data_IF_338116331149
#
_entry.id   IF_338116331149
#
_cell.length_a   1.000
_cell.length_b   1.000
_cell.length_c   1.000
_cell.angle_alpha   90.00
_cell.angle_beta   90.00
_cell.angle_gamma   90.00
#
_symmetry.space_group_name_H-M   'P 1'
#
loop_
_entity.id
_entity.type
_entity.pdbx_description
1 polymer ?
#
# COMPACT_ATOMS: atom_id res chain seq x y z
N UNK A 1 1.31 21.91 21.86
CA UNK A 1 1.67 20.57 21.24
C UNK A 1 -0.05 19.97 21.08
N UNK A 2 -0.01 19.79 19.73
CA UNK A 2 -1.34 19.50 19.24
C UNK A 2 -1.12 17.57 19.62
N UNK A 3 -2.59 17.14 20.41
CA UNK A 3 -2.41 16.15 20.51
C UNK A 3 -2.82 15.51 19.50
N UNK A 4 -1.60 14.26 19.60
CA UNK A 4 -2.12 13.32 18.29
C UNK A 4 -2.75 12.57 17.91
N UNK A 5 -3.82 13.16 17.04
CA UNK A 5 -4.59 11.95 17.05
C UNK A 5 -5.18 11.01 16.14
N UNK A 6 -5.41 9.97 16.81
CA UNK A 6 -5.46 8.74 16.81
C UNK A 6 -6.57 8.45 15.40
N UNK A 7 -6.19 7.55 14.63
CA UNK A 7 -6.90 7.22 13.60
C UNK A 7 -8.48 6.81 13.97
N UNK A 8 -9.52 6.77 13.48
CA UNK A 8 -11.38 5.89 13.66
C UNK A 8 -10.88 4.96 12.43
N UNK A 9 -11.40 3.98 13.32
CA UNK A 9 -11.78 2.36 12.51
C UNK A 9 -13.00 2.81 11.86
N UNK A 10 -13.22 2.49 10.76
CA UNK A 10 -14.02 2.48 10.13
C UNK A 10 -14.54 1.19 8.76
N UNK A 11 -15.50 1.13 8.41
CA UNK A 11 -15.80 0.02 7.29
C UNK A 11 -16.68 0.15 6.25
N UNK A 12 -16.64 -0.59 4.81
CA UNK A 12 -17.36 -0.40 3.76
C UNK A 12 -17.67 -1.68 3.06
N UNK A 13 -18.90 -1.73 3.29
CA UNK A 13 -19.68 -2.85 2.58
C UNK A 13 -19.08 -3.10 1.00
N UNK A 14 -18.50 -3.79 0.44
CA UNK A 14 -18.09 -4.37 -0.92
C UNK A 14 -18.68 -5.85 -1.16
N UNK A 15 -18.38 -5.83 -2.30
CA UNK A 15 -18.79 -7.36 -3.41
C UNK A 15 -18.19 -7.85 -4.29
N UNK A 16 -18.19 -8.60 -4.21
CA UNK A 16 -16.73 -10.01 -5.12
C UNK A 16 -18.12 -11.40 -5.53
N UNK A 17 -17.55 -12.06 -6.19
CA UNK A 17 -18.13 -12.95 -6.76
C UNK A 17 -18.80 -13.88 -5.58
N UNK A 18 -17.90 -14.02 -4.70
CA UNK A 18 -18.37 -15.11 -3.38
C UNK A 18 -19.06 -14.29 -2.54
N UNK A 19 -19.82 -12.95 -2.74
CA UNK A 19 -20.47 -12.51 -2.48
C UNK A 19 -20.48 -11.28 -1.35
N UNK A 20 -21.22 -10.31 -0.52
CA UNK A 20 -20.76 -9.25 0.50
C UNK A 20 -19.69 -9.63 1.26
N UNK A 21 -18.15 -8.75 1.58
CA UNK A 21 -17.78 -8.87 2.51
C UNK A 21 -17.66 -7.13 3.01
N UNK A 22 -17.09 -6.88 3.87
CA UNK A 22 -16.79 -5.67 4.40
C UNK A 22 -15.13 -5.09 4.88
N UNK A 23 -14.72 -3.99 3.90
CA UNK A 23 -13.58 -3.51 4.30
C UNK A 23 -13.25 -2.81 4.63
N UNK A 24 -12.46 -2.52 6.05
CA UNK A 24 -11.71 -1.96 7.35
C UNK A 24 -11.57 -0.41 6.24
N UNK A 25 -10.89 0.55 7.27
CA UNK A 25 -10.43 1.59 6.58
C UNK A 25 -9.74 2.74 8.30
N UNK A 26 -8.99 2.84 8.09
CA UNK A 26 -8.65 3.87 9.64
C UNK A 26 -8.32 5.17 8.37
N UNK A 27 -8.83 6.58 9.33
CA UNK A 27 -9.27 7.70 9.15
C UNK A 27 -8.50 8.64 9.99
N UNK A 28 -7.83 9.69 9.69
CA UNK A 28 -7.36 10.45 10.50
C UNK A 28 -8.00 11.51 9.57
N UNK A 29 -9.10 12.75 10.50
CA UNK A 29 -9.80 13.71 10.43
C UNK A 29 -8.80 14.56 9.97
N UNK A 30 -9.59 15.79 8.94
CA UNK A 30 -7.69 17.08 9.17
C UNK A 30 -8.34 17.76 10.48
N UNK A 31 -6.75 18.16 11.08
CA UNK A 31 -6.82 19.18 11.99
C UNK A 31 -7.49 20.67 11.48
N UNK A 32 -8.18 20.87 11.97
CA UNK A 32 -9.37 22.08 11.99
C UNK A 32 -10.46 22.16 11.18
N UNK A 33 -10.98 20.68 10.75
CA UNK A 33 -12.35 20.81 10.32
C UNK A 33 -12.42 19.80 8.80
N UNK A 34 -13.40 19.79 8.58
CA UNK A 34 -13.47 18.82 7.10
C UNK A 34 -12.71 19.77 5.83
N UNK A 35 -12.23 18.19 5.65
CA UNK A 35 -11.57 18.25 4.27
C UNK A 35 -12.29 17.76 3.08
N UNK A 36 -12.25 18.59 1.94
CA UNK A 36 -12.53 18.03 0.53
C UNK A 36 -11.45 17.58 -0.09
N UNK A 37 -10.22 17.29 0.45
CA UNK A 37 -8.97 16.95 0.09
C UNK A 37 -8.95 15.59 0.80
N UNK A 38 -9.06 14.48 0.06
CA UNK A 38 -8.79 12.95 0.56
C UNK A 38 -7.20 12.16 0.25
N UNK A 39 -6.93 12.15 1.20
CA UNK A 39 -5.74 11.29 0.42
C UNK A 39 -5.53 9.89 0.85
N UNK A 40 -6.04 9.07 -0.14
CA UNK A 40 -5.81 7.34 0.12
C UNK A 40 -4.60 6.59 0.01
N UNK A 41 -4.63 6.03 1.19
CA UNK A 41 -2.62 5.23 1.68
C UNK A 41 -2.76 3.62 1.49
N UNK A 42 -2.45 2.99 0.52
CA UNK A 42 -2.89 1.39 0.18
C UNK A 42 -1.27 1.03 0.31
N UNK A 43 -1.45 0.12 1.15
CA UNK A 43 -0.69 -0.92 2.19
C UNK A 43 0.12 -2.19 0.79
N UNK A 44 1.33 -2.50 1.14
CA UNK A 44 1.92 -4.12 0.33
C UNK A 44 1.36 -5.01 0.59
N UNK A 45 1.68 -6.02 -0.14
CA UNK A 45 0.78 -7.62 -0.21
C UNK A 45 0.11 -7.98 1.59
N UNK A 46 0.96 -8.27 2.34
CA UNK A 46 1.15 -8.57 3.19
C UNK A 46 1.17 -7.94 4.81
N UNK A 47 0.56 -6.13 4.31
CA UNK A 47 1.06 -5.57 5.01
C UNK A 47 -0.42 -4.99 5.39
N UNK A 48 -1.06 -3.39 6.10
CA UNK A 48 -2.59 -2.88 6.92
C UNK A 48 -2.06 -1.53 6.41
N UNK A 49 -3.32 -0.79 6.86
CA UNK A 49 -3.24 0.45 6.76
C UNK A 49 -2.88 1.12 7.49
N UNK A 50 -2.78 0.71 8.86
CA UNK A 50 -1.51 1.25 10.13
C UNK A 50 -0.01 1.54 9.96
N UNK A 51 0.45 1.21 8.64
CA UNK A 51 1.55 1.31 8.39
C UNK A 51 1.94 2.70 8.33
N UNK A 52 0.99 3.81 7.56
CA UNK A 52 0.66 5.14 7.21
C UNK A 52 0.48 5.86 8.48
N UNK A 53 0.68 5.04 9.68
CA UNK A 53 -0.03 6.32 10.92
C UNK A 53 1.44 7.85 10.96
N UNK A 54 2.39 7.26 10.91
CA UNK A 54 3.25 8.10 10.55
C UNK A 54 2.98 9.72 9.40
N UNK A 55 3.08 8.68 8.48
CA UNK A 55 1.92 9.67 7.10
C UNK A 55 0.64 10.60 7.47
N UNK A 56 -0.26 9.25 8.11
CA UNK A 56 -1.55 9.97 8.61
C UNK A 56 -1.34 11.30 9.06
N UNK A 57 -0.28 11.21 10.63
CA UNK A 57 -0.11 12.24 11.31
C UNK A 57 0.67 13.71 10.98
N UNK A 58 1.41 13.07 9.98
CA UNK A 58 2.38 14.39 9.17
C UNK A 58 1.33 14.94 7.96
N UNK A 59 0.23 14.52 7.35
CA UNK A 59 -0.57 15.13 6.62
C UNK A 59 -2.08 15.53 6.81
N UNK A 60 -2.19 15.16 7.90
CA UNK A 60 -3.59 15.64 8.53
C UNK A 60 -3.99 16.90 8.61
N UNK A 61 -2.93 17.68 8.64
CA UNK A 61 -3.12 19.44 8.62
C UNK A 61 -3.84 19.74 7.14
N UNK A 62 -3.64 18.87 6.23
CA UNK A 62 -4.07 19.37 4.30
C UNK A 62 -5.15 18.44 4.66
N UNK A 63 -5.56 17.37 5.15
CA UNK A 63 -6.15 15.98 4.72
C UNK A 63 -6.65 15.38 5.28
N UNK A 64 -8.41 14.61 5.01
CA UNK A 64 -8.26 13.90 5.43
C UNK A 64 -7.94 12.34 4.94
N UNK A 65 -6.88 11.93 6.07
CA UNK A 65 -5.97 10.36 5.20
C UNK A 65 -6.72 9.63 5.76
N UNK A 66 -7.16 8.46 4.47
CA UNK A 66 -8.04 7.29 4.87
C UNK A 66 -6.81 5.98 4.36
N UNK A 67 -6.53 5.04 5.52
CA UNK A 67 -5.35 3.90 4.74
C UNK A 67 -6.80 2.71 4.92
N UNK A 68 -6.86 2.36 4.15
CA UNK A 68 -7.72 0.53 4.10
C UNK A 68 -6.45 -0.14 4.35
N UNK A 69 -7.44 -1.38 5.34
CA UNK A 69 -6.88 -2.42 5.55
C UNK A 69 -7.55 -3.33 3.76
N UNK A 70 -6.61 -3.58 3.00
CA UNK A 70 -7.32 -4.20 1.82
C UNK A 70 -7.99 -5.27 2.05
N UNK A 71 -8.66 -6.28 1.70
CA UNK A 71 -9.60 -7.58 1.81
C UNK A 71 -8.51 -8.73 2.32
N UNK A 72 -8.74 -9.13 3.36
CA UNK A 72 -7.92 -10.22 3.74
C UNK A 72 -6.42 -9.76 4.55
N UNK A 73 -6.88 -8.57 5.14
CA UNK A 73 -5.81 -7.87 5.88
C UNK A 73 -6.25 -7.23 6.57
N UNK A 74 -5.50 -6.84 8.29
CA UNK A 74 -6.11 -5.56 9.03
C UNK A 74 -7.35 -6.71 9.59
N UNK A 75 -8.24 -5.40 9.73
CA UNK A 75 -9.71 -5.95 10.47
C UNK A 75 -10.75 -5.58 9.08
N UNK A 76 -10.38 -5.94 8.05
CA UNK A 76 -11.47 -6.12 6.70
C UNK A 76 -12.16 -7.79 6.98
N UNK A 77 -12.42 -8.02 5.84
CA UNK A 77 -13.03 -9.65 5.87
C UNK A 77 -12.42 -10.71 5.02
N UNK A 78 -12.13 -12.02 5.46
CA UNK A 78 -11.45 -12.47 4.87
C UNK A 78 -12.35 -13.07 3.54
N UNK A 79 -12.20 -13.35 2.62
CA UNK A 79 -12.92 -13.23 1.07
C UNK A 79 -13.29 -15.75 1.37
N UNK A 80 -14.22 -15.73 1.03
CA UNK A 80 -14.40 -17.37 0.80
C UNK A 80 -13.62 -18.00 0.37
N UNK A 81 -13.55 -17.82 -1.10
CA UNK A 81 -12.70 -18.22 -2.19
C UNK A 81 -11.17 -17.44 -2.47
N UNK A 82 -10.32 -18.36 -2.22
CA UNK A 82 -9.15 -17.45 -2.57
C UNK A 82 -8.74 -16.59 -3.73
N UNK A 83 -8.98 -17.14 -4.82
CA UNK A 83 -9.00 -16.84 -5.67
C UNK A 83 -9.68 -15.38 -5.82
N UNK A 84 -9.96 -14.98 -4.95
CA UNK A 84 -10.52 -13.25 -5.18
C UNK A 84 -9.92 -12.38 -4.67
N UNK A 85 -8.85 -13.04 -4.10
CA UNK A 85 -7.35 -12.11 -3.95
C UNK A 85 -6.84 -11.82 -5.20
N UNK A 86 -7.11 -10.86 -5.80
CA UNK A 86 -6.87 -9.94 -7.19
C UNK A 86 -6.90 -8.95 -7.55
N UNK A 87 -5.93 -8.20 -8.06
CA UNK A 87 -5.95 -6.96 -8.42
C UNK A 87 -7.42 -6.38 -8.82
N UNK A 88 -8.22 -7.10 -9.47
CA UNK A 88 -9.23 -6.45 -10.05
C UNK A 88 -10.84 -6.64 -9.03
N UNK A 89 -10.47 -7.34 -8.09
CA UNK A 89 -10.92 -6.95 -6.99
C UNK A 89 -10.68 -6.27 -5.99
N UNK A 90 -9.53 -5.89 -5.58
CA UNK A 90 -9.09 -5.06 -4.85
C UNK A 90 -9.04 -3.77 -5.34
N UNK A 91 -9.30 -2.99 -6.88
CA UNK A 91 -10.20 -1.89 -7.52
C UNK A 91 -11.44 -1.95 -7.18
N UNK A 92 -11.98 -2.79 -6.99
CA UNK A 92 -13.83 -2.80 -7.00
C UNK A 92 -14.14 -2.41 -5.76
N UNK A 93 -13.04 -2.86 -4.63
CA UNK A 93 -13.36 -2.66 -3.23
C UNK A 93 -13.00 -0.97 -3.26
N UNK A 94 -11.96 -0.22 -3.90
CA UNK A 94 -11.04 1.13 -3.46
C UNK A 94 -12.27 1.86 -4.34
N UNK A 95 -12.67 1.54 -5.67
CA UNK A 95 -14.18 2.19 -5.97
C UNK A 95 -15.02 2.23 -4.97
N UNK A 96 -15.77 1.15 -4.49
CA UNK A 96 -16.50 1.58 -3.58
C UNK A 96 -16.45 2.06 -2.54
N UNK A 97 -14.81 2.30 -1.52
CA UNK A 97 -14.31 2.96 -0.36
C UNK A 97 -14.85 4.48 -1.51
N UNK A 98 -14.14 4.56 -2.68
CA UNK A 98 -14.26 6.41 -3.22
C UNK A 98 -15.49 6.54 -3.28
N UNK A 99 -16.32 5.97 -3.51
CA UNK A 99 -17.87 6.28 -3.32
C UNK A 99 -18.12 6.65 -1.75
N UNK A 100 -17.71 5.89 -1.36
CA UNK A 100 -18.14 6.19 0.61
C UNK A 100 -17.57 7.41 0.85
N UNK A 101 -16.34 7.91 0.13
CA UNK A 101 -15.60 8.49 1.07
C UNK A 101 -16.17 10.11 0.47
N UNK A 102 -17.08 10.29 -0.46
CA UNK A 102 -18.09 10.98 -0.92
C UNK A 102 -16.98 12.72 -1.34
N UNK A 103 -15.98 11.96 -1.88
CA UNK A 103 -14.61 13.11 -2.53
C UNK A 103 -14.59 12.58 -4.47
N UNK A 104 -15.08 14.21 -4.61
CA UNK A 104 -14.69 14.50 -5.79
C UNK A 104 -13.22 14.22 -6.50
N UNK A 105 -12.12 14.94 -5.48
CA UNK A 105 -10.89 14.77 -5.69
C UNK A 105 -10.17 13.91 -4.94
N UNK A 106 -9.27 12.89 -5.53
CA UNK A 106 -8.47 12.38 -4.27
C UNK A 106 -7.02 12.01 -4.59
N UNK A 107 -5.91 12.50 -3.64
CA UNK A 107 -5.22 11.68 -3.75
C UNK A 107 -4.91 10.57 -3.49
N UNK A 108 -3.75 9.80 -4.23
CA UNK A 108 -3.43 8.07 -4.11
C UNK A 108 -1.94 8.49 -3.72
N UNK A 109 -1.63 7.18 -2.00
CA UNK A 109 -0.36 7.01 -1.96
C UNK A 109 -0.64 5.46 -1.97
N UNK A 110 0.62 4.46 -2.49
CA UNK A 110 0.34 3.24 -3.30
C UNK A 110 2.02 2.56 -2.59
N UNK A 111 1.82 2.22 -1.49
CA UNK A 111 3.04 1.00 -1.29
C UNK A 111 3.17 -0.30 -2.26
N UNK A 112 3.72 -1.32 -3.36
CA UNK A 112 3.82 -1.90 -3.91
C UNK A 112 2.69 -2.25 -4.28
N UNK A 113 1.94 -3.61 -3.86
CA UNK A 113 0.78 -3.58 -4.23
C UNK A 113 -0.58 -2.59 -4.26
N UNK A 114 -0.35 -1.85 -3.24
CA UNK A 114 -1.39 -0.45 -3.42
C UNK A 114 -0.85 0.61 -4.32
N UNK A 115 0.29 0.28 -4.64
CA UNK A 115 0.93 1.04 -6.20
C UNK A 115 0.18 0.54 -7.22
N UNK A 116 0.18 -0.92 -7.27
CA UNK A 116 -0.64 -1.30 -8.31
C UNK A 116 -2.03 -1.02 -8.35
N UNK A 117 -2.86 -1.38 -7.31
CA UNK A 117 -3.94 -0.52 -7.66
C UNK A 117 -4.23 0.77 -7.49
N UNK A 118 -3.18 1.56 -7.33
CA UNK A 118 -3.19 2.89 -7.88
C UNK A 118 -3.44 3.58 -9.46
N UNK A 119 -1.79 2.40 -9.75
CA UNK A 119 -1.92 2.53 -11.61
C UNK A 119 -3.19 2.02 -12.17
N UNK A 120 -4.01 1.10 -11.85
CA UNK A 120 -5.13 0.63 -12.20
C UNK A 120 -6.25 1.85 -12.28
N UNK A 121 -6.20 2.18 -10.93
CA UNK A 121 -7.77 3.24 -10.78
C UNK A 121 -7.44 4.58 -11.52
N UNK A 122 -5.84 4.96 -11.54
CA UNK A 122 -5.33 6.00 -12.21
C UNK A 122 -5.73 6.35 -13.66
N UNK A 123 -5.46 4.78 -14.20
CA UNK A 123 -5.68 4.67 -15.46
C UNK A 123 -6.91 4.71 -16.14
N UNK A 124 -8.26 4.63 -15.17
CA UNK A 124 -9.48 4.33 -15.83
C UNK A 124 -9.98 6.02 -16.53
N UNK A 125 -10.81 5.86 -17.43
CA UNK A 125 -11.40 6.99 -17.95
C UNK A 125 -11.90 7.56 -16.89
N UNK A 126 -12.09 9.08 -16.94
CA UNK A 126 -12.97 9.72 -15.89
C UNK A 126 -12.19 9.31 -14.14
N UNK A 127 -10.91 8.98 -14.08
CA UNK A 127 -10.60 8.33 -12.56
C UNK A 127 -10.51 9.93 -11.87
N UNK A 128 -10.68 9.93 -10.87
CA UNK A 128 -10.98 11.06 -9.62
C UNK A 128 -9.67 11.12 -8.97
N UNK A 129 -8.77 10.60 -9.44
CA UNK A 129 -7.37 10.60 -8.31
C UNK A 129 -6.35 11.90 -9.43
N UNK A 130 -6.21 12.82 -8.91
CA UNK A 130 -5.98 13.94 -8.87
C UNK A 130 -4.08 14.04 -9.02
N UNK A 131 -3.57 13.67 -7.86
CA UNK A 131 -2.59 13.37 -7.83
C UNK A 131 -2.06 11.76 -7.09
N UNK A 132 -0.62 11.16 -8.06
CA UNK A 132 -0.68 9.40 -7.33
C UNK A 132 1.01 9.43 -7.11
N UNK A 133 1.35 8.60 -5.68
CA UNK A 133 2.44 8.35 -5.36
C UNK A 133 2.35 6.96 -5.32
N UNK A 134 3.37 6.44 -6.08
CA UNK A 134 3.75 5.08 -6.00
C UNK A 134 5.09 5.06 -5.50
N UNK A 135 4.83 3.52 -4.89
CA UNK A 135 5.98 3.88 -3.62
C UNK A 135 7.09 2.28 -3.82
N UNK A 136 7.93 2.66 -4.39
CA UNK A 136 8.86 0.99 -5.09
C UNK A 136 7.84 0.11 -5.94
N UNK A 137 7.00 0.52 -7.06
CA UNK A 137 6.25 -0.66 -7.80
C UNK A 137 5.78 0.30 -8.93
N UNK A 138 6.19 -0.72 -10.02
CA UNK A 138 6.29 -0.12 -11.17
C UNK A 138 4.78 -1.21 -11.98
N UNK A 139 4.77 -1.05 -13.62
CA UNK A 139 3.97 -2.06 -13.95
C UNK A 139 4.72 -3.62 -14.18
N UNK A 140 6.00 -3.13 -14.85
CA UNK A 140 6.73 -4.34 -14.39
C UNK A 140 7.70 -4.68 -12.98
N UNK A 141 7.56 -5.99 -12.52
CA UNK A 141 7.61 -6.79 -11.03
C UNK A 141 8.86 -7.10 -11.88
N UNK A 142 10.13 -6.98 -10.87
CA UNK A 142 11.46 -8.05 -10.92
C UNK A 142 10.86 -9.27 -10.56
N UNK A 143 11.41 -10.23 -11.19
CA UNK A 143 10.72 -11.60 -10.87
C UNK A 143 11.63 -12.09 -9.37
N UNK A 144 12.95 -11.15 -9.07
CA UNK A 144 14.01 -11.74 -7.28
C UNK A 144 12.93 -11.55 -6.35
N UNK A 145 12.65 -9.83 -6.89
CA UNK A 145 11.67 -9.47 -5.53
C UNK A 145 10.25 -10.33 -5.68
N UNK A 146 9.88 -10.73 -6.71
CA UNK A 146 8.76 -11.49 -6.58
C UNK A 146 8.94 -13.08 -5.90
N UNK A 147 10.28 -14.04 -6.14
CA UNK A 147 10.50 -15.00 -5.79
C UNK A 147 10.42 -15.04 -3.74
N UNK A 148 11.32 -13.81 -3.74
CA UNK A 148 11.52 -13.44 -2.21
C UNK A 148 10.53 -13.17 -1.42
N UNK A 149 9.40 -12.67 -2.30
CA UNK A 149 7.76 -12.32 -1.38
C UNK A 149 7.21 -13.87 -1.42
N UNK A 150 7.54 -14.37 -2.17
CA UNK A 150 7.00 -15.91 -2.09
C UNK A 150 7.63 -16.26 -1.37
N UNK A 151 8.49 -16.85 -0.86
CA UNK A 151 9.18 -17.64 0.29
C UNK A 151 8.59 -17.51 1.78
N UNK A 152 8.26 -16.38 2.33
CA UNK A 152 7.27 -16.05 3.71
C UNK A 152 5.91 -15.37 3.42
N UNK A 153 5.18 -15.68 2.29
CA UNK A 153 4.06 -15.28 2.14
C UNK A 153 3.15 -16.43 2.58
N UNK A 154 2.44 -16.56 3.50
CA UNK A 154 1.15 -17.33 3.58
C UNK A 154 1.83 -18.65 4.32
N UNK A 155 2.78 -18.56 5.27
CA UNK A 155 3.62 -19.34 5.84
C UNK A 155 2.81 -19.47 7.20
N UNK A 156 2.28 -20.28 7.90
CA UNK A 156 1.15 -20.40 9.21
C UNK A 156 2.53 -19.95 10.59
N UNK A 157 3.27 -18.70 10.59
CA UNK A 157 4.21 -18.76 11.85
C UNK A 157 3.10 -18.03 12.89
N UNK A 158 3.66 -18.35 13.81
CA UNK A 158 3.53 -17.65 15.30
C UNK A 158 4.72 -17.56 16.18
N UNK A 159 4.51 -16.81 17.15
CA UNK A 159 5.16 -16.24 18.20
C UNK A 159 5.21 -15.71 19.71
N UNK A 160 6.05 -16.25 20.66
CA UNK A 160 5.24 -16.06 21.80
C UNK A 160 5.30 -14.70 22.12
N UNK A 161 6.08 -14.03 21.55
CA UNK A 161 5.65 -12.28 21.74
C UNK A 161 5.96 -11.07 20.84
N UNK A 162 5.69 -10.19 20.94
CA UNK A 162 5.63 -9.15 19.80
C UNK A 162 7.30 -9.18 19.66
N UNK A 163 7.84 -9.04 20.49
CA UNK A 163 9.41 -8.83 20.05
C UNK A 163 10.17 -10.04 19.28
N UNK A 164 9.50 -11.00 19.41
CA UNK A 164 10.13 -12.35 18.72
C UNK A 164 9.65 -12.07 16.95
N UNK A 165 8.21 -12.12 17.20
CA UNK A 165 7.90 -11.25 15.72
C UNK A 165 8.51 -10.40 15.16
N UNK A 166 8.73 -8.93 15.84
CA UNK A 166 9.30 -8.22 15.40
C UNK A 166 10.82 -8.57 14.74
N UNK A 167 11.98 -9.05 15.57
CA UNK A 167 12.90 -9.84 15.22
C UNK A 167 13.17 -10.76 14.31
N UNK A 168 12.04 -11.29 13.77
CA UNK A 168 11.51 -12.72 12.52
C UNK A 168 10.96 -11.47 11.62
N UNK A 169 10.34 -10.64 11.49
CA UNK A 169 10.19 -9.71 10.65
C UNK A 169 11.09 -8.51 9.91
N UNK A 170 12.29 -8.70 10.94
CA UNK A 170 13.12 -7.59 10.75
C UNK A 170 14.38 -8.14 9.68
N UNK A 171 14.37 -9.44 9.74
CA UNK A 171 15.14 -10.78 9.07
C UNK A 171 14.51 -10.33 7.57
N UNK A 172 13.47 -10.73 7.34
CA UNK A 172 12.64 -10.76 5.97
C UNK A 172 12.23 -8.98 5.40
N UNK A 173 12.50 -8.39 5.99
CA UNK A 173 12.55 -6.82 5.78
C UNK A 173 13.45 -5.97 5.77
N UNK A 174 14.68 -6.18 5.35
CA UNK A 174 16.07 -5.51 5.81
C UNK A 174 16.12 -4.58 4.34
N UNK A 175 15.04 -4.65 3.36
CA UNK A 175 14.81 -3.50 2.39
C UNK A 175 14.26 -2.41 3.10
N UNK A 176 13.81 -2.54 4.23
CA UNK A 176 12.76 -1.21 4.37
C UNK A 176 13.89 -0.27 4.96
N UNK A 177 15.12 -0.17 4.96
CA UNK A 177 16.17 0.58 5.85
C UNK A 177 15.76 0.67 7.35
N UNK A 178 16.99 1.64 7.70
CA UNK A 178 17.24 1.42 9.33
C UNK A 178 15.92 2.25 9.45
N UNK A 179 15.98 1.92 10.84
CA UNK A 179 15.04 2.10 12.00
C UNK A 179 15.37 1.50 13.41
N UNK A 180 15.12 2.65 13.99
CA UNK A 180 15.46 2.00 15.69
C UNK A 180 14.20 1.19 16.09
N UNK A 181 14.50 0.64 17.27
CA UNK A 181 13.34 -0.46 17.97
C UNK A 181 12.07 0.11 17.51
N UNK A 182 11.60 1.23 18.45
CA UNK A 182 10.79 1.89 18.65
C UNK A 182 9.86 1.79 17.58
N UNK A 183 10.51 2.38 16.58
CA UNK A 183 9.94 2.70 14.74
C UNK A 183 9.70 1.32 14.38
N UNK A 184 10.34 0.14 14.33
CA UNK A 184 10.20 -1.15 13.77
C UNK A 184 9.01 -1.38 15.29
N UNK A 185 9.00 -1.58 15.99
CA UNK A 185 8.01 -2.42 16.89
C UNK A 185 6.64 -1.50 16.29
N UNK A 186 6.31 -0.10 16.29
CA UNK A 186 5.36 0.22 15.90
C UNK A 186 4.64 0.00 14.49
N UNK A 187 5.22 -0.33 13.59
CA UNK A 187 5.48 -1.19 12.55
C UNK A 187 4.99 -2.25 12.64
N UNK A 188 5.51 -3.06 13.22
CA UNK A 188 5.21 -4.66 13.92
C UNK A 188 3.85 -4.82 14.43
N UNK A 189 3.18 -4.40 15.51
CA UNK A 189 2.18 -4.38 16.26
C UNK A 189 1.00 -4.30 15.38
N UNK A 190 0.78 -3.75 14.63
CA UNK A 190 -0.48 -3.52 14.04
C UNK A 190 -0.76 -4.98 12.74
N UNK A 191 0.48 -5.17 12.97
CA UNK A 191 0.56 -6.91 11.85
C UNK A 191 0.49 -7.85 12.83
N UNK A 192 0.22 -7.52 14.11
CA UNK A 192 0.73 -9.02 15.06
C UNK A 192 -1.18 -9.18 15.33
N UNK A 193 -2.02 -10.12 15.69
CA UNK A 193 -3.15 -11.04 16.46
C UNK A 193 -2.48 -12.14 17.08
N UNK A 194 -3.39 -11.31 18.38
CA UNK A 194 -3.30 -12.38 19.50
C UNK A 194 -4.09 -13.97 19.39
N UNK A 195 -3.52 -15.09 19.36
CA UNK A 195 -4.20 -16.43 19.49
C UNK A 195 -3.76 -17.18 20.20
N UNK A 196 -4.69 -17.57 20.84
CA UNK A 196 -4.76 -17.94 22.03
C UNK A 196 -3.18 -17.17 23.11
N UNK A 197 -2.16 -17.75 23.62
CA UNK A 197 -0.99 -17.42 24.32
C UNK A 197 0.16 -16.95 23.41
N UNK A 198 -0.34 -17.34 21.89
CA UNK A 198 0.78 -16.74 20.73
C UNK A 198 -0.12 -15.45 19.83
N UNK A 199 0.83 -15.17 19.72
CA UNK A 199 1.34 -14.29 17.87
C UNK A 199 0.76 -14.80 17.01
N UNK A 200 0.12 -14.13 15.53
CA UNK A 200 0.25 -14.52 14.36
C UNK A 200 -0.20 -13.37 13.24
N UNK A 201 0.64 -13.24 12.06
CA UNK A 201 0.64 -12.48 11.75
C UNK A 201 -1.26 -12.05 11.03
N UNK A 202 -1.51 -10.80 11.39
CA UNK A 202 -2.92 -10.57 11.15
C UNK A 202 -3.18 -10.30 9.69
N UNK A 203 -3.07 -11.21 8.50
CA UNK A 203 -3.59 -10.80 7.32
C UNK A 203 -4.13 -12.72 6.87
N UNK A 204 -4.89 -12.76 5.55
CA UNK A 204 -5.35 -14.13 5.55
C UNK A 204 -3.97 -15.15 4.73
N UNK A 205 -3.75 -16.24 5.16
CA UNK A 205 -2.73 -17.04 4.66
C UNK A 205 -2.38 -17.60 3.36
N UNK A 206 -4.18 -17.91 2.88
CA UNK A 206 -4.66 -18.10 1.74
C UNK A 206 -3.74 -17.02 0.62
N UNK A 207 -3.52 -15.78 0.88
CA UNK A 207 -3.26 -14.63 -0.11
C UNK A 207 -2.32 -15.90 -0.78
N UNK A 208 -1.06 -16.35 0.12
CA UNK A 208 -0.51 -17.19 -0.35
C UNK A 208 0.19 -17.91 -1.58
N UNK A 209 -1.21 -18.83 -1.66
CA UNK A 209 -2.01 -19.47 -2.23
C UNK A 209 -2.19 -18.73 -3.86
N UNK A 210 -3.26 -17.84 -3.72
CA UNK A 210 -3.70 -16.84 -4.73
C UNK A 210 -2.33 -16.42 -5.43
N UNK A 211 -1.20 -15.73 -5.07
CA UNK A 211 0.34 -15.73 -5.54
C UNK A 211 1.13 -16.70 -6.23
N UNK A 212 1.21 -17.71 -5.61
CA UNK A 212 1.41 -18.80 -6.02
C UNK A 212 1.12 -19.37 -7.51
N UNK A 213 -0.31 -19.35 -7.63
CA UNK A 213 -1.47 -19.77 -8.52
C UNK A 213 -1.20 -18.76 -9.63
N UNK A 214 -0.15 -17.72 -9.88
CA UNK A 214 -0.46 -17.09 -11.02
C UNK A 214 0.65 -17.57 -11.70
N UNK A 215 0.76 -17.77 -12.99
CA UNK A 215 1.41 -18.09 -14.24
C UNK A 215 1.85 -17.64 -14.92
N UNK A 216 3.40 -17.49 -15.97
CA UNK A 216 4.02 -16.60 -16.49
C UNK A 216 3.22 -15.76 -17.06
N UNK A 217 2.34 -16.68 -17.94
CA UNK A 217 1.26 -15.93 -19.11
C UNK A 217 0.17 -14.77 -18.61
N UNK A 218 -0.44 -15.54 -17.39
CA UNK A 218 -1.20 -14.26 -16.04
C UNK A 218 -0.36 -13.26 -15.92
N UNK A 219 0.95 -13.67 -15.45
CA UNK A 219 1.65 -12.38 -15.29
C UNK A 219 2.47 -11.72 -16.55
N UNK A 220 2.42 -12.25 -17.93
CA UNK A 220 2.27 -11.21 -18.58
C UNK A 220 1.42 -10.60 -18.97
N UNK A 221 0.16 -10.88 -19.10
CA UNK A 221 -1.26 -10.72 -19.44
C UNK A 221 -1.31 -9.15 -18.43
N UNK A 222 -1.18 -9.66 -17.11
CA UNK A 222 -1.05 -8.33 -15.81
C UNK A 222 -0.44 -7.27 -15.98
N UNK A 223 0.95 -7.72 -16.45
CA UNK A 223 2.23 -6.91 -16.52
C UNK A 223 1.48 -5.75 -17.77
N UNK A 224 1.41 -6.01 -18.71
CA UNK A 224 0.51 -5.42 -20.22
C UNK A 224 -0.55 -4.70 -19.65
N UNK A 225 -1.33 -5.40 -19.37
CA UNK A 225 -2.58 -4.61 -18.80
C UNK A 225 -1.94 -3.33 -17.97
N UNK A 226 -1.14 -3.23 -17.16
CA UNK A 226 -0.58 -2.08 -16.17
C UNK A 226 -0.03 -1.15 -16.85
N UNK A 227 0.57 -1.37 -17.84
CA UNK A 227 1.21 -0.92 -18.51
C UNK A 227 0.30 -0.01 -19.54
N UNK A 228 -0.64 -0.54 -19.92
CA UNK A 228 -1.60 0.34 -20.87
C UNK A 228 -2.31 1.47 -19.91
N UNK A 229 -2.57 0.86 -18.46
CA UNK A 229 -3.37 1.40 -17.64
C UNK A 229 -1.87 2.81 -17.58
N UNK A 230 -1.14 2.49 -17.10
CA UNK A 230 0.20 3.62 -16.54
C UNK A 230 0.12 4.71 -17.99
N UNK A 231 0.05 4.38 -18.96
CA UNK A 231 0.20 5.04 -20.25
C UNK A 231 -1.09 6.22 -19.80
N UNK A 232 -2.44 5.79 -19.80
CA UNK A 232 -3.68 6.66 -19.32
C UNK A 232 -3.60 7.36 -18.13
N UNK A 233 -2.54 7.47 -17.42
CA UNK A 233 -2.41 8.48 -16.37
C UNK A 233 -2.22 9.74 -16.76
N UNK A 234 -2.67 10.68 -16.05
CA UNK A 234 -2.78 11.67 -16.59
C UNK A 234 -2.59 13.08 -15.54
N UNK A 235 -2.34 12.70 -14.18
CA UNK A 235 -2.37 13.22 -13.37
C UNK A 235 -1.11 13.37 -12.70
N UNK A 236 -0.56 14.77 -11.89
CA UNK A 236 1.19 14.52 -11.56
C UNK A 236 1.57 12.77 -10.71
N UNK A 237 2.50 12.47 -11.10
CA UNK A 237 3.03 11.33 -10.68
C UNK A 237 4.34 11.55 -10.02
N UNK A 238 4.65 11.11 -8.76
CA UNK A 238 5.46 10.63 -7.93
C UNK A 238 6.09 9.29 -8.22
N UNK A 239 7.23 8.78 -8.24
CA UNK A 239 7.46 7.26 -7.97
C UNK A 239 8.68 7.60 -6.86
N UNK A 240 8.49 6.89 -6.05
CA UNK A 240 9.71 6.56 -5.26
C UNK A 240 10.39 5.06 -5.58
N UNK A 241 11.51 5.15 -5.33
CA UNK A 241 12.16 3.97 -5.10
C UNK A 241 13.29 4.00 -4.13
N UNK A 242 13.46 2.74 -3.66
CA UNK A 242 14.67 2.13 -3.06
C UNK A 242 15.51 2.05 -3.59
N UNK A 243 17.09 2.40 -3.49
CA UNK A 243 18.58 2.60 -3.88
C UNK A 243 18.44 0.91 -4.50
N UNK A 244 18.18 0.05 -3.47
CA UNK A 244 19.02 -1.26 -3.47
C UNK A 244 16.97 -2.20 -3.97
N UNK A 245 16.11 -1.44 -4.44
CA UNK A 245 15.18 -2.49 -4.80
C UNK A 245 15.46 -3.01 -5.49
N UNK A 246 14.78 -4.86 -5.35
CA UNK A 246 15.01 -5.94 -6.25
C UNK A 246 13.52 -6.27 -6.33
N UNK A 247 12.55 -5.49 -6.34
CA UNK A 247 11.29 -5.16 -6.84
C UNK A 247 10.58 -4.42 -8.20
N UNK A 248 11.12 -3.65 -8.07
CA UNK A 248 11.28 -1.82 -8.94
C UNK A 248 12.52 -1.85 -9.28
N UNK A 249 12.95 -2.50 -10.54
CA UNK A 249 13.86 -2.13 -11.32
C UNK A 249 14.39 -0.57 -11.69
N UNK A 250 15.78 0.06 -11.81
CA UNK A 250 16.30 1.18 -12.68
C UNK A 250 15.80 1.55 -14.01
N UNK A 251 15.67 0.00 -14.66
CA UNK A 251 14.98 0.43 -16.33
C UNK A 251 13.66 0.26 -15.92
N UNK A 252 12.85 -0.54 -15.21
CA UNK A 252 11.35 0.17 -15.03
C UNK A 252 10.70 1.50 -14.73
N UNK A 253 11.94 2.26 -13.99
CA UNK A 253 11.73 3.47 -12.91
C UNK A 253 12.29 4.43 -14.17
N UNK A 254 13.10 4.28 -15.00
CA UNK A 254 13.37 4.84 -16.41
C UNK A 254 11.94 5.18 -17.47
N UNK A 255 11.86 3.61 -17.56
CA UNK A 255 10.61 3.79 -18.39
C UNK A 255 9.29 4.45 -17.84
N UNK A 256 8.86 4.57 -16.74
CA UNK A 256 8.16 5.18 -16.10
C UNK A 256 8.32 6.87 -16.08
N UNK A 257 9.51 7.23 -15.97
CA UNK A 257 9.73 8.55 -16.37
C UNK A 257 9.64 8.81 -17.76
N UNK A 258 9.71 8.25 -18.59
CA UNK A 258 9.74 8.32 -19.97
C UNK A 258 8.15 8.24 -20.82
N UNK A 259 7.58 7.47 -19.72
CA UNK A 259 5.95 7.35 -21.00
C UNK A 259 5.11 7.63 -19.81
N UNK A 260 3.72 7.51 -19.96
CA UNK A 260 2.11 7.70 -19.46
C UNK A 260 2.15 9.03 -18.86
N UNK A 261 2.33 9.44 -17.75
CA UNK A 261 2.35 10.73 -16.56
C UNK A 261 3.63 10.70 -16.51
N UNK A 262 4.92 10.27 -17.61
CA UNK A 262 6.16 10.51 -17.10
C UNK A 262 6.60 11.07 -15.43
N UNK A 263 6.36 10.03 -14.76
CA UNK A 263 6.53 10.10 -12.99
C UNK A 263 8.24 11.02 -12.71
N UNK A 264 7.67 11.67 -11.99
CA UNK A 264 9.12 12.53 -11.50
C UNK A 264 9.34 11.06 -10.48
N UNK A 265 10.54 11.21 -10.24
CA UNK A 265 11.44 9.47 -9.98
C UNK A 265 12.09 10.55 -7.98
N UNK A 266 12.13 9.69 -7.47
CA UNK A 266 13.07 10.09 -5.76
C UNK A 266 13.06 8.89 -5.65
N UNK A 267 14.94 8.51 -5.37
CA UNK A 267 15.59 7.44 -4.81
C UNK A 267 16.02 7.59 -3.87
N UNK A 268 15.53 7.07 -2.66
CA UNK A 268 16.76 6.69 -1.40
C UNK A 268 17.75 5.71 -1.29
N UNK A 269 18.66 6.26 -0.95
CA UNK A 269 20.08 5.92 -0.67
C UNK A 269 19.78 4.69 0.67
N UNK A 270 20.56 3.38 0.41
CA UNK A 270 20.11 2.71 1.81
C UNK A 270 18.78 1.81 1.94
N UNK A 271 17.99 1.95 1.31
CA UNK A 271 16.63 1.54 0.80
C UNK A 271 16.59 0.38 -0.43
N UNK A 272 15.82 -0.38 0.06
CA UNK A 272 15.49 -1.43 -0.93
C UNK A 272 13.82 -1.54 -1.13
N UNK A 273 13.05 -2.42 -1.40
CA UNK A 273 11.76 -2.59 -1.04
C UNK A 273 11.37 -2.87 0.28
N UNK A 274 10.59 -1.73 0.61
CA UNK A 274 10.19 -0.59 0.63
C UNK A 274 10.22 0.48 1.31
N UNK A 275 10.51 1.43 1.06
CA UNK A 275 10.81 2.86 1.43
C UNK A 275 9.45 3.08 2.68
N UNK A 276 9.77 2.84 3.99
CA UNK A 276 8.45 2.40 4.71
C UNK A 276 7.87 4.20 4.99
N UNK A 277 8.40 5.11 4.53
CA UNK A 277 8.00 6.85 4.98
C UNK A 277 7.74 6.87 6.23
N UNK A 278 8.24 6.11 6.99
CA UNK A 278 8.80 6.67 8.67
C UNK A 278 9.94 7.79 8.85
N UNK A 279 10.93 7.65 8.12
CA UNK A 279 12.29 8.56 8.29
C UNK A 279 11.83 9.88 8.15
N UNK A 280 11.76 11.23 8.52
CA UNK A 280 11.49 12.62 8.27
C UNK A 280 11.74 13.04 6.76
N UNK A 281 12.74 12.12 6.18
CA UNK A 281 13.57 12.98 4.75
C UNK A 281 12.54 12.35 3.59
N UNK A 282 11.98 11.04 4.21
CA UNK A 282 11.35 10.70 3.28
C UNK A 282 9.51 11.43 3.42
N UNK A 283 9.51 11.41 4.82
CA UNK A 283 7.87 11.91 4.57
C UNK A 283 7.76 13.46 4.23
N UNK A 284 9.36 14.32 3.85
CA UNK A 284 9.13 15.28 3.30
C UNK A 284 8.90 15.64 2.17
N UNK A 285 9.75 14.56 1.74
CA UNK A 285 9.60 14.08 -0.16
C UNK A 285 8.43 13.84 -0.34
N UNK A 286 7.56 13.54 0.22
CA UNK A 286 5.97 13.01 -0.29
C UNK A 286 5.34 13.99 0.04
N UNK A 287 5.32 15.04 1.28
CA UNK A 287 4.75 16.00 1.61
C UNK A 287 4.86 17.28 0.40
N UNK A 288 5.72 17.71 0.41
CA UNK A 288 6.45 18.56 -0.25
C UNK A 288 5.66 18.45 -2.20
N UNK A 289 5.33 16.99 -2.95
CA UNK A 289 5.05 16.87 -3.60
C UNK A 289 3.46 16.78 -3.50
N UNK A 290 2.39 16.10 -2.45
CA UNK A 290 1.52 16.58 -2.17
C UNK A 290 0.76 17.50 -2.04
N UNK A 291 1.32 18.55 -1.26
CA UNK A 291 1.23 20.40 -0.78
C UNK A 291 1.67 20.87 -1.98
N UNK A 292 2.48 20.79 -2.76
CA UNK A 292 3.52 21.85 -3.72
C UNK A 292 2.46 21.92 -5.30
N UNK A 293 2.45 22.96 -5.51
CA UNK A 293 1.42 23.60 -6.46
C UNK A 293 1.81 22.93 -8.27
N UNK A 294 0.89 22.51 -9.09
CA UNK A 294 1.38 21.85 -10.20
C UNK A 294 2.27 22.83 -10.73
#
# INVERSE_FOLDING_TARGET
MSATSEPTLRRVQCLDAGGLHRMAYWQWERAGGASDRVLVCAHGVTRQGRDFDVVGRALQDGYRVVCPDVVGRGESDRLADPKGYSLPTYVADMVTLLARLDAETVHWFGTSMGGLIGIALAGLPSSPIARLVLNDVGPTIDPVGLARIGEYIGKPLTWASEDEAADYLLTISQGFGPHTRAEWLALTRPMLRKDGERFRLHYDPTIGAALRAVTPEIAAAGEAALWAAYDRIRCPTLLLRGASSDVLSRATAAAMSARGPRARVHEFAGVGHAPTIVAADQVAVVRDFLFGGA
#
